data_IF_656506637300
#
_entry.id   IF_656506637300
#
_cell.length_a   1.000
_cell.length_b   1.000
_cell.length_c   1.000
_cell.angle_alpha   90.00
_cell.angle_beta   90.00
_cell.angle_gamma   90.00
#
_symmetry.space_group_name_H-M   'P 1'
#
loop_
_entity.id
_entity.type
_entity.pdbx_description
1 polymer ?
#
# COMPACT_ATOMS: atom_id res chain seq x y z
N UNK A 1 5.89 -25.57 5.82
CA UNK A 1 6.64 -24.56 5.96
C UNK A 1 6.35 -23.46 5.05
N UNK A 2 6.73 -23.27 4.09
CA UNK A 2 6.47 -21.91 3.37
C UNK A 2 5.49 -22.01 2.66
N UNK A 3 4.89 -23.55 1.97
CA UNK A 3 3.74 -23.49 1.87
C UNK A 3 2.84 -22.88 2.25
N UNK A 4 2.34 -22.94 3.91
CA UNK A 4 1.42 -22.56 4.37
C UNK A 4 1.01 -21.32 4.44
N UNK A 5 2.71 -20.72 4.39
CA UNK A 5 2.48 -19.09 4.79
C UNK A 5 1.91 -18.48 3.55
N UNK A 6 2.37 -18.59 2.33
CA UNK A 6 2.40 -18.02 1.12
C UNK A 6 0.33 -18.42 1.01
N UNK A 7 0.03 -19.28 1.56
CA UNK A 7 -1.86 -19.00 1.15
C UNK A 7 -2.41 -18.39 2.42
N UNK A 8 -1.62 -18.09 3.66
CA UNK A 8 -2.17 -17.65 4.71
C UNK A 8 -2.53 -15.79 3.88
N UNK A 9 -1.33 -15.50 3.72
CA UNK A 9 -1.03 -14.16 3.34
C UNK A 9 -2.26 -13.40 2.34
N UNK A 10 -2.58 -14.52 1.48
CA UNK A 10 -3.71 -13.57 0.27
C UNK A 10 -5.23 -13.51 1.08
N UNK A 11 -5.43 -14.40 2.26
CA UNK A 11 -6.76 -14.30 2.78
C UNK A 11 -6.69 -13.10 3.89
N UNK A 12 -5.56 -13.37 4.66
CA UNK A 12 -5.51 -11.89 5.75
C UNK A 12 -5.65 -10.49 4.74
N UNK A 13 -4.56 -10.54 3.48
CA UNK A 13 -4.15 -9.46 2.55
C UNK A 13 -5.87 -8.92 2.43
N UNK A 14 -6.93 -10.02 2.21
CA UNK A 14 -8.24 -9.14 1.60
C UNK A 14 -9.03 -8.99 2.90
N UNK A 15 -9.05 -9.91 4.64
CA UNK A 15 -9.67 -9.26 5.46
C UNK A 15 -9.41 -7.66 5.87
N UNK A 16 -7.55 -8.11 5.75
CA UNK A 16 -7.03 -6.48 5.83
C UNK A 16 -7.92 -5.35 5.05
N UNK A 17 -7.11 -5.52 3.88
CA UNK A 17 -8.35 -4.46 3.20
C UNK A 17 -9.90 -4.15 3.22
N UNK A 18 -10.70 -4.97 3.39
CA UNK A 18 -11.80 -4.82 3.44
C UNK A 18 -11.96 -4.21 4.96
N UNK A 19 -11.18 -4.92 5.80
CA UNK A 19 -11.45 -3.88 6.88
C UNK A 19 -10.84 -2.24 6.73
N UNK A 20 -10.09 -1.79 6.51
CA UNK A 20 -9.31 -0.75 6.80
C UNK A 20 -10.50 0.29 5.11
N UNK A 21 -10.79 -0.48 3.83
CA UNK A 21 -11.77 -0.01 2.98
C UNK A 21 -13.06 0.33 4.12
N UNK A 22 -13.38 -0.16 4.59
CA UNK A 22 -15.32 -0.32 5.22
C UNK A 22 -15.16 1.56 5.81
N UNK A 23 -14.33 1.69 6.47
CA UNK A 23 -13.99 2.77 7.19
C UNK A 23 -12.92 3.89 6.81
N UNK A 24 -12.58 3.73 5.91
CA UNK A 24 -11.46 4.54 4.87
C UNK A 24 -12.30 5.69 4.18
N UNK A 25 -12.24 6.87 5.26
CA UNK A 25 -12.78 8.22 4.34
C UNK A 25 -11.47 9.13 3.89
N UNK A 26 -11.20 9.63 2.55
CA UNK A 26 -10.63 10.30 1.84
C UNK A 26 -10.17 11.58 1.66
N UNK A 27 -9.39 12.33 2.52
CA UNK A 27 -9.14 14.01 2.60
C UNK A 27 -8.13 13.79 1.64
N UNK A 28 -8.06 15.11 0.84
CA UNK A 28 -6.35 14.98 0.90
C UNK A 28 -5.43 15.80 1.96
N UNK A 29 -4.33 15.47 1.80
CA UNK A 29 -3.59 15.73 2.08
C UNK A 29 -2.77 17.42 2.57
N UNK A 30 -3.26 17.72 1.88
CA UNK A 30 -2.76 19.61 1.49
C UNK A 30 -3.77 20.40 2.57
N UNK A 31 -4.99 19.34 2.93
CA UNK A 31 -5.85 19.91 4.21
C UNK A 31 -5.55 19.32 5.36
N UNK A 32 -4.68 18.20 5.31
CA UNK A 32 -4.96 17.77 6.72
C UNK A 32 -3.65 17.47 7.28
N UNK A 33 -2.37 17.47 6.59
CA UNK A 33 -1.24 17.68 7.42
C UNK A 33 -0.36 19.10 6.74
N UNK A 34 0.58 19.47 6.98
CA UNK A 34 1.13 20.33 7.00
C UNK A 34 2.26 19.71 5.57
N UNK A 35 3.10 18.60 5.45
CA UNK A 35 3.58 18.00 4.61
C UNK A 35 3.71 16.86 3.95
N UNK A 36 3.73 16.72 3.17
CA UNK A 36 3.55 15.17 2.17
C UNK A 36 4.30 13.98 3.24
N UNK A 37 5.04 14.48 3.65
CA UNK A 37 6.08 13.61 4.26
C UNK A 37 5.60 13.24 6.01
N UNK A 38 5.04 13.92 6.63
CA UNK A 38 4.19 13.40 8.02
C UNK A 38 3.28 12.49 8.29
N UNK A 39 4.03 11.23 7.80
CA UNK A 39 3.06 10.16 8.12
C UNK A 39 2.90 9.60 9.31
N UNK A 40 1.98 9.11 9.96
CA UNK A 40 1.46 8.43 11.17
C UNK A 40 0.69 6.95 11.19
N UNK A 41 1.21 6.38 11.86
CA UNK A 41 0.06 5.57 11.81
C UNK A 41 -1.20 6.09 12.92
N UNK A 42 -2.15 5.59 11.83
CA UNK A 42 -4.08 5.94 12.48
C UNK A 42 -3.67 5.64 13.88
N UNK A 43 -4.80 6.25 15.00
CA UNK A 43 -5.12 5.72 15.92
C UNK A 43 -6.05 4.57 16.09
N UNK A 44 -7.22 4.62 15.17
CA UNK A 44 -8.67 3.78 14.97
C UNK A 44 -8.04 3.15 13.77
N UNK A 45 -7.46 2.25 13.39
CA UNK A 45 -7.39 1.51 11.97
C UNK A 45 -8.59 0.48 11.18
N UNK A 46 -9.93 1.09 11.27
CA UNK A 46 -11.37 0.64 11.31
C UNK A 46 -12.08 2.27 11.27
N UNK A 47 -11.04 3.25 11.11
CA UNK A 47 -11.73 4.59 10.91
C UNK A 47 -10.33 5.43 10.20
N UNK A 48 -9.96 5.04 9.39
CA UNK A 48 -8.69 5.71 9.34
C UNK A 48 -9.16 7.29 7.81
N UNK A 49 -8.64 8.32 8.45
CA UNK A 49 -9.12 8.78 7.74
C UNK A 49 -7.57 9.74 7.04
N UNK A 50 -7.58 10.13 5.36
CA UNK A 50 -6.66 10.44 5.18
C UNK A 50 -6.59 10.23 3.32
N UNK A 51 -4.93 10.04 3.20
CA UNK A 51 -5.11 10.06 1.59
C UNK A 51 -4.93 8.67 1.36
N UNK A 52 -3.96 8.14 -0.09
CA UNK A 52 -3.69 7.26 -0.13
C UNK A 52 -2.34 6.58 0.88
N UNK A 53 -1.70 7.53 1.43
CA UNK A 53 -0.72 7.45 2.04
C UNK A 53 -0.96 6.86 3.38
N UNK A 54 -2.15 7.23 3.91
CA UNK A 54 -2.96 6.71 4.82
C UNK A 54 -3.23 5.28 4.97
N UNK A 55 -4.14 5.21 3.91
CA UNK A 55 -4.59 3.94 3.78
C UNK A 55 -3.48 3.07 3.68
N UNK A 56 -2.48 3.00 3.02
CA UNK A 56 -1.23 1.95 2.56
C UNK A 56 -0.45 1.88 3.76
N UNK A 57 -0.14 2.71 4.62
CA UNK A 57 0.48 2.93 6.02
C UNK A 57 -0.57 1.40 6.69
N UNK A 58 -2.00 1.85 7.08
CA UNK A 58 -2.91 0.82 7.89
C UNK A 58 -2.58 -0.41 7.47
N UNK A 59 -2.77 -0.06 6.40
CA UNK A 59 -2.72 -2.19 5.65
C UNK A 59 -1.52 -2.21 5.66
N UNK A 60 -0.11 -1.75 5.76
CA UNK A 60 0.83 -2.37 5.84
C UNK A 60 1.43 -2.71 7.75
N UNK A 61 0.77 -1.51 8.58
CA UNK A 61 1.19 -2.07 9.72
C UNK A 61 0.36 -3.15 10.16
N UNK A 62 -1.45 -3.68 9.74
CA UNK A 62 -2.20 -4.54 10.17
C UNK A 62 -1.78 -5.70 9.46
N UNK A 63 -0.76 -5.80 8.64
CA UNK A 63 -0.68 -6.95 8.19
C UNK A 63 1.02 -7.11 8.33
N UNK A 64 1.46 -6.05 8.77
CA UNK A 64 2.85 -6.26 9.66
C UNK A 64 2.50 -7.21 10.98
N UNK A 65 1.88 -6.91 11.71
CA UNK A 65 0.96 -7.31 12.93
C UNK A 65 0.33 -8.37 12.77
N UNK A 66 -0.26 -9.13 11.74
CA UNK A 66 -0.45 -10.22 11.46
C UNK A 66 0.31 -11.58 10.93
N UNK A 67 1.90 -11.01 11.24
CA UNK A 67 3.13 -11.99 11.01
C UNK A 67 3.75 -11.57 9.81
N UNK A 68 3.26 -11.19 8.69
CA UNK A 68 3.65 -10.94 6.77
C UNK A 68 4.61 -10.38 6.54
N UNK A 69 5.44 -9.98 6.11
CA UNK A 69 6.24 -8.91 5.08
C UNK A 69 5.41 -8.41 4.42
N UNK A 70 5.60 -7.11 4.88
CA UNK A 70 5.24 -6.30 3.13
C UNK A 70 5.73 -5.34 3.36
N UNK A 71 5.20 -4.04 1.88
CA UNK A 71 5.85 -3.07 1.79
C UNK A 71 5.16 -2.07 0.93
N UNK A 72 5.61 -0.96 0.66
CA UNK A 72 4.87 0.28 0.08
C UNK A 72 5.46 0.24 -1.11
N UNK A 73 5.10 0.63 -1.94
CA UNK A 73 5.45 1.11 -3.30
C UNK A 73 4.75 2.81 -3.74
N UNK A 74 5.45 3.16 -4.04
CA UNK A 74 5.63 4.75 -4.66
C UNK A 74 5.02 4.38 -6.32
N UNK A 75 4.04 5.02 -6.84
CA UNK A 75 3.89 4.78 -8.17
C UNK A 75 3.46 5.85 -8.74
N UNK A 76 2.59 6.13 -9.80
CA UNK A 76 2.37 6.95 -10.56
C UNK A 76 1.34 6.23 -10.98
N UNK A 77 0.13 7.21 -10.94
CA UNK A 77 -1.41 6.20 -11.87
C UNK A 77 -1.18 6.75 -13.38
N UNK A 78 -2.08 6.09 -13.42
CA UNK A 78 -2.37 6.48 -15.34
C UNK A 78 -2.53 7.72 -15.75
N UNK A 79 -2.88 8.85 -14.87
CA UNK A 79 -2.94 10.45 -15.17
C UNK A 79 -1.59 10.85 -14.62
N UNK A 80 -0.77 10.44 -14.73
CA UNK A 80 0.68 10.76 -13.85
C UNK A 80 0.86 10.99 -12.73
N UNK A 81 -0.31 11.24 -11.50
CA UNK A 81 0.14 11.46 -10.40
C UNK A 81 0.67 10.73 -9.75
N UNK A 82 0.81 10.76 -7.94
CA UNK A 82 1.96 10.11 -6.88
C UNK A 82 0.65 8.85 -6.53
N UNK A 83 1.05 8.38 -6.21
CA UNK A 83 0.45 7.80 -5.07
C UNK A 83 0.95 6.17 -4.44
N UNK A 84 0.43 5.69 -3.71
CA UNK A 84 1.09 5.23 -2.40
C UNK A 84 0.28 3.51 -2.67
N UNK A 85 0.88 2.23 -2.64
CA UNK A 85 0.25 0.85 -2.38
C UNK A 85 0.80 0.33 -0.94
N UNK A 86 0.06 -0.40 -0.85
CA UNK A 86 0.54 -1.29 -0.20
C UNK A 86 1.09 -2.76 -0.53
N UNK A 87 2.02 -3.39 -0.69
CA UNK A 87 2.34 -4.87 -1.34
C UNK A 87 2.82 -5.71 -0.16
N UNK A 88 1.90 -7.14 -0.41
CA UNK A 88 2.53 -8.08 -0.14
C UNK A 88 2.62 -8.93 -0.95
N UNK A 89 3.80 -10.15 -0.98
CA UNK A 89 4.21 -10.94 -2.52
C UNK A 89 3.70 -10.18 -3.50
N UNK A 90 3.12 -11.01 -3.98
CA UNK A 90 2.56 -10.46 -5.84
C UNK A 90 1.39 -9.47 -5.76
N UNK A 91 0.45 -8.88 -4.51
CA UNK A 91 -0.86 -8.38 -4.35
C UNK A 91 -0.54 -6.88 -3.80
N UNK A 92 -1.09 -6.32 -4.17
CA UNK A 92 -1.56 -4.89 -4.00
C UNK A 92 -2.77 -4.82 -3.50
N UNK A 93 -3.30 -3.34 -2.03
CA UNK A 93 -3.74 -3.28 -1.50
C UNK A 93 -3.80 -1.42 -1.70
N UNK A 94 -4.66 -1.32 -2.37
CA UNK A 94 -4.39 0.13 -3.24
C UNK A 94 -6.11 0.89 -2.99
N UNK A 95 -5.88 1.79 -2.07
CA UNK A 95 -7.37 2.43 -2.06
C UNK A 95 -8.59 2.73 -3.15
N UNK A 96 -7.45 3.02 -4.51
CA UNK A 96 -8.47 3.00 -5.64
C UNK A 96 -9.21 1.63 -5.99
N UNK A 97 -8.73 1.00 -5.45
CA UNK A 97 -9.35 -0.71 -6.09
C UNK A 97 -10.56 -0.99 -5.20
N UNK A 98 -11.19 -1.84 -5.46
CA UNK A 98 -12.37 -2.44 -5.02
C UNK A 98 -12.31 -3.21 -4.01
N UNK A 99 -10.83 -4.16 -4.76
CA UNK A 99 -10.76 -5.81 -3.98
C UNK A 99 -9.31 -5.76 -4.03
N UNK A 100 -8.57 -6.85 -3.39
CA UNK A 100 -7.12 -6.73 -3.58
C UNK A 100 -6.79 -7.31 -4.94
N UNK A 101 -5.71 -6.93 -5.74
CA UNK A 101 -5.86 -7.28 -6.67
C UNK A 101 -4.02 -7.29 -7.11
N UNK A 102 -3.71 -8.15 -7.89
CA UNK A 102 -2.29 -8.28 -8.29
C UNK A 102 -1.53 -7.15 -8.95
N UNK A 103 -0.16 -6.77 -7.94
CA UNK A 103 0.30 -5.31 -8.67
C UNK A 103 1.02 -5.87 -10.19
N UNK A 104 0.87 -6.96 -11.00
CA UNK A 104 0.37 -7.12 -12.49
C UNK A 104 -0.42 -6.10 -13.21
N UNK A 105 -1.54 -6.62 -12.48
CA UNK A 105 -2.88 -5.60 -12.59
C UNK A 105 -2.47 -4.22 -12.81
N UNK A 106 -1.96 -4.05 -12.07
CA UNK A 106 -2.15 -1.91 -11.67
C UNK A 106 -1.29 -1.84 -12.86
N UNK A 107 0.03 -2.59 -13.24
CA UNK A 107 0.74 -2.32 -14.31
C UNK A 107 0.35 -2.62 -15.71
N UNK A 108 -0.07 -3.75 -15.68
CA UNK A 108 -0.55 -3.93 -17.30
C UNK A 108 -1.94 -4.02 -17.63
N UNK A 109 -3.04 -3.24 -16.76
CA UNK A 109 -4.37 -3.26 -17.07
C UNK A 109 -4.52 -1.39 -16.88
N UNK A 110 -4.16 -1.32 -15.56
CA UNK A 110 -4.53 0.17 -15.25
C UNK A 110 -3.57 1.03 -15.24
N UNK A 111 -2.41 0.86 -16.27
CA UNK A 111 -1.43 1.75 -16.01
C UNK A 111 -0.21 2.57 -15.45
N UNK A 112 -0.41 1.93 -14.09
CA UNK A 112 0.68 2.22 -13.12
C UNK A 112 1.98 2.59 -13.95
N UNK A 113 3.18 3.11 -13.15
CA UNK A 113 4.25 3.33 -13.16
C UNK A 113 4.40 2.83 -12.14
N UNK A 114 5.64 1.60 -11.28
CA UNK A 114 6.28 1.39 -10.47
C UNK A 114 7.68 2.66 -10.14
N UNK A 115 7.39 3.16 -9.28
CA UNK A 115 8.99 4.21 -8.83
C UNK A 115 9.76 3.87 -8.13
N UNK A 116 9.24 3.62 -6.65
CA UNK A 116 10.09 3.20 -5.67
C UNK A 116 9.47 2.30 -4.67
N UNK A 117 10.29 1.22 -4.20
CA UNK A 117 9.58 0.05 -2.90
C UNK A 117 10.13 0.52 -1.83
N UNK A 118 9.49 0.94 -0.49
CA UNK A 118 9.78 0.67 1.08
C UNK A 118 10.97 -0.22 1.23
N UNK A 119 11.68 -0.16 2.55
CA UNK A 119 11.60 -1.46 3.60
C UNK A 119 10.74 -2.14 3.91
N UNK A 120 11.02 -2.75 4.57
CA UNK A 120 9.90 -4.12 5.77
C UNK A 120 9.08 -2.81 6.73
N UNK A 121 10.28 -1.45 7.44
CA UNK A 121 9.83 -1.13 8.38
C UNK A 121 9.77 0.44 8.34
N UNK A 122 8.83 1.23 8.85
CA UNK A 122 9.10 2.62 8.56
C UNK A 122 10.16 3.25 8.93
N UNK A 123 10.53 3.64 8.26
CA UNK A 123 12.07 4.61 8.04
C UNK A 123 13.06 3.91 7.43
N UNK A 124 12.76 2.52 7.12
CA UNK A 124 13.93 2.09 6.25
C UNK A 124 13.85 2.53 4.56
N UNK A 125 15.45 2.34 4.78
CA UNK A 125 15.50 3.08 3.05
C UNK A 125 15.13 2.28 1.73
N UNK A 126 14.00 3.20 1.00
CA UNK A 126 13.27 3.43 -0.50
C UNK A 126 14.42 2.89 -1.42
N UNK A 127 14.06 1.99 -2.33
CA UNK A 127 14.59 1.82 -3.36
C UNK A 127 14.15 2.29 -4.83
N UNK A 128 14.61 2.70 -5.33
CA UNK A 128 14.40 3.29 -6.76
C UNK A 128 13.95 1.45 -7.73
N UNK A 129 12.70 1.60 -7.96
CA UNK A 129 12.21 0.31 -8.82
C UNK A 129 12.58 0.98 -10.31
N UNK A 130 11.71 2.17 -11.13
CA UNK A 130 12.17 3.06 -11.95
C UNK A 130 13.38 2.65 -12.75
N UNK A 131 14.57 2.60 -12.06
CA UNK A 131 16.19 2.47 -12.42
C UNK A 131 16.59 1.15 -12.80
N UNK A 132 15.55 0.53 -12.35
CA UNK A 132 15.89 -1.21 -12.19
C UNK A 132 14.94 -1.64 -13.37
N UNK A 133 14.29 -1.13 -14.10
CA UNK A 133 13.16 -1.90 -14.80
C UNK A 133 13.86 -0.86 -16.02
N UNK A 134 14.46 0.07 -15.73
CA UNK A 134 15.29 0.75 -17.46
C UNK A 134 16.43 -0.48 -17.74
N UNK A 135 16.85 -1.01 -17.09
CA UNK A 135 18.00 -1.48 -17.22
C UNK A 135 17.67 -3.17 -17.89
#
# INVERSE_FOLDING_TARGET
>A
MGLLDNKDYTKDAEDIFDRVKKGFRYVSDETQYGTPEDWRFPEDFDNVVGDCDDFAIACRALLKEAGHECRLIFCRTENGGGHLICAIGKLALDNRMKFVVEISYLVNTRGYELVSVSGLNPGDQWHNISGLASS
#
